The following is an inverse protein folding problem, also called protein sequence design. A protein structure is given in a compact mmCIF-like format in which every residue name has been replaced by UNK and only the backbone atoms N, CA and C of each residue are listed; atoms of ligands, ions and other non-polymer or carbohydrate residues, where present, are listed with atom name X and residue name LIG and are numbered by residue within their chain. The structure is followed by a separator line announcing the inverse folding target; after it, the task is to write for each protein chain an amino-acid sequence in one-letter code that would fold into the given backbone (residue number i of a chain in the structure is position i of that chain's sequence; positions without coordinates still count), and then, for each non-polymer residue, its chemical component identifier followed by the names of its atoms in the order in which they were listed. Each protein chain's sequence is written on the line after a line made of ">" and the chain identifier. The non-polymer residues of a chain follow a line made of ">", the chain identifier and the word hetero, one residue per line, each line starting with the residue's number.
data_IF_995544768795
#
_entry.id   IF_995544768795
#
_cell.length_a   1.000
_cell.length_b   1.000
_cell.length_c   1.000
_cell.angle_alpha   90.00
_cell.angle_beta   90.00
_cell.angle_gamma   90.00
#
_symmetry.space_group_name_H-M   'P 1'
#
loop_
_entity.id
_entity.type
_entity.pdbx_description
1 polymer ?
#
# COMPACT_ATOMS: atom_id res chain seq x y z
N UNK A 1 18.54 19.42 4.38
CA UNK A 1 19.25 18.06 4.98
C UNK A 1 18.78 17.02 4.36
N UNK A 2 19.15 16.77 3.04
CA UNK A 2 18.89 15.72 1.90
C UNK A 2 19.21 13.82 2.49
N UNK A 3 18.18 13.55 3.00
CA UNK A 3 18.75 11.93 3.57
C UNK A 3 18.29 10.89 2.53
N UNK A 4 18.95 10.96 2.03
CA UNK A 4 19.29 9.97 0.92
C UNK A 4 19.46 8.81 2.14
N UNK A 5 18.74 7.80 1.43
CA UNK A 5 19.15 5.81 1.65
C UNK A 5 20.50 6.12 1.57
N UNK A 6 21.14 5.32 2.46
CA UNK A 6 22.75 4.88 2.32
C UNK A 6 22.09 3.17 1.73
N UNK A 7 23.27 3.06 0.81
CA UNK A 7 23.69 1.97 0.21
C UNK A 7 23.40 0.65 1.08
N UNK A 8 23.70 0.63 2.19
CA UNK A 8 23.41 -0.29 3.12
C UNK A 8 21.62 -0.50 2.72
N UNK A 9 20.81 0.18 3.24
CA UNK A 9 19.57 0.49 3.31
C UNK A 9 18.94 -0.39 1.95
N UNK A 10 19.39 0.33 0.86
CA UNK A 10 19.27 -0.41 -0.26
C UNK A 10 19.35 -1.47 -0.66
N UNK A 11 20.43 -1.78 0.18
CA UNK A 11 21.17 -3.22 0.06
C UNK A 11 19.91 -4.15 0.93
N UNK A 12 19.29 -4.21 1.53
CA UNK A 12 18.27 -4.78 2.57
C UNK A 12 17.32 -4.61 2.12
N UNK A 13 16.54 -3.38 1.22
CA UNK A 13 15.34 -3.49 0.19
C UNK A 13 15.61 -4.97 -0.22
N UNK A 14 16.43 -4.58 -1.33
CA UNK A 14 16.83 -5.53 -2.24
C UNK A 14 17.43 -7.30 -2.08
N UNK A 15 17.66 -7.26 -0.93
CA UNK A 15 18.18 -8.64 -0.27
C UNK A 15 16.78 -9.35 0.52
N UNK A 16 15.90 -8.75 0.52
CA UNK A 16 14.43 -9.70 1.49
C UNK A 16 13.73 -10.89 0.48
N UNK A 17 14.26 -12.12 0.82
CA UNK A 17 13.50 -13.30 0.27
C UNK A 17 12.32 -13.31 1.46
N UNK A 18 11.19 -13.00 0.77
CA UNK A 18 10.02 -12.83 1.77
C UNK A 18 9.58 -14.11 2.36
N UNK A 19 9.24 -14.65 3.93
CA UNK A 19 8.31 -14.86 4.21
C UNK A 19 6.86 -14.34 4.90
N UNK A 20 6.00 -15.50 4.26
CA UNK A 20 4.46 -15.12 4.86
C UNK A 20 4.75 -14.39 6.69
N UNK A 21 4.52 -13.02 6.80
CA UNK A 21 4.18 -11.91 7.74
C UNK A 21 5.15 -10.90 7.81
N UNK A 22 6.35 -11.15 6.95
CA UNK A 22 7.64 -10.09 6.91
C UNK A 22 6.88 -8.47 6.51
N UNK A 23 6.05 -8.21 6.15
CA UNK A 23 5.27 -6.78 5.72
C UNK A 23 5.47 -6.14 6.93
N UNK A 24 5.07 -7.40 8.25
CA UNK A 24 5.12 -5.98 9.91
C UNK A 24 6.55 -6.13 10.75
N UNK A 25 7.54 -6.79 9.96
CA UNK A 25 9.01 -6.73 10.55
C UNK A 25 9.54 -6.15 10.09
N UNK A 26 9.94 -5.21 9.36
CA UNK A 26 10.48 -4.12 9.51
C UNK A 26 10.52 -2.99 10.75
N UNK A 27 12.07 -3.39 10.76
CA UNK A 27 12.98 -2.68 11.98
C UNK A 27 12.32 -0.70 11.52
N UNK A 28 12.53 -0.61 10.56
CA UNK A 28 12.39 0.85 9.88
C UNK A 28 11.15 0.67 9.36
N UNK A 29 10.07 1.50 9.67
CA UNK A 29 8.97 1.47 8.86
C UNK A 29 8.99 2.97 8.06
N UNK A 30 9.93 3.55 8.12
CA UNK A 30 9.94 4.89 6.69
C UNK A 30 10.54 4.21 5.29
N UNK A 31 11.66 3.37 5.49
CA UNK A 31 11.96 2.52 4.30
C UNK A 31 11.05 1.49 4.06
N UNK A 32 9.96 0.17 4.94
CA UNK A 32 9.36 -0.40 4.37
C UNK A 32 7.97 0.54 3.86
N UNK A 33 7.73 1.91 3.86
CA UNK A 33 6.77 2.48 3.39
C UNK A 33 7.36 3.11 2.26
N UNK A 34 8.25 3.86 1.66
CA UNK A 34 9.26 4.34 0.64
C UNK A 34 9.53 2.99 -0.08
N UNK A 35 9.79 1.83 0.12
CA UNK A 35 9.81 0.05 -0.85
C UNK A 35 8.46 -0.10 -1.71
N UNK A 36 7.23 0.37 -0.27
CA UNK A 36 6.23 -0.40 -0.94
C UNK A 36 5.15 0.32 -2.00
N UNK A 37 5.79 1.65 -1.51
CA UNK A 37 5.22 3.04 -2.80
C UNK A 37 6.38 2.67 -4.05
N UNK A 38 7.33 2.34 -3.79
CA UNK A 38 8.10 2.20 -5.28
C UNK A 38 7.77 1.08 -5.89
N UNK A 39 7.66 -0.01 -5.11
CA UNK A 39 7.44 -1.12 -5.99
C UNK A 39 5.52 -1.21 -6.71
N UNK A 40 5.10 -0.11 -5.87
CA UNK A 40 3.35 -0.35 -6.49
C UNK A 40 3.57 0.91 -7.58
N UNK A 41 4.66 1.83 -7.78
CA UNK A 41 4.85 2.66 -8.91
C UNK A 41 5.51 2.49 -9.75
N UNK A 42 6.19 1.45 -9.33
CA UNK A 42 7.32 0.62 -11.07
C UNK A 42 6.30 -0.40 -11.29
N UNK A 43 5.42 -0.99 -10.61
CA UNK A 43 4.67 -1.79 -11.37
C UNK A 43 3.03 -1.36 -12.21
N UNK A 44 2.63 0.12 -11.16
CA UNK A 44 1.50 1.25 -12.16
C UNK A 44 2.32 1.55 -13.33
N UNK A 45 3.34 2.24 -13.17
CA UNK A 45 3.84 3.18 -14.37
C UNK A 45 5.09 2.93 -15.33
N UNK A 46 5.07 1.39 -14.91
CA UNK A 46 6.41 0.63 -15.75
C UNK A 46 7.61 1.06 -15.88
N UNK A 47 8.16 2.13 -14.40
CA UNK A 47 9.23 2.61 -14.26
C UNK A 47 9.67 2.60 -12.97
N UNK A 48 10.74 2.51 -12.08
CA UNK A 48 11.28 3.46 -10.65
C UNK A 48 11.22 5.04 -10.77
N UNK A 49 10.16 5.05 -9.89
CA UNK A 49 10.02 6.59 -9.49
C UNK A 49 10.90 6.25 -7.95
N UNK A 50 11.55 7.90 -8.13
CA UNK A 50 12.21 8.44 -6.69
C UNK A 50 10.87 8.62 -5.84
N UNK A 51 11.00 8.23 -4.30
CA UNK A 51 10.04 8.23 -3.77
C UNK A 51 10.82 9.22 -2.02
N UNK A 52 10.29 10.26 -1.96
CA UNK A 52 10.71 10.41 -0.65
C UNK A 52 9.54 10.81 0.50
N UNK A 53 10.08 10.25 1.79
CA UNK A 53 9.24 9.98 2.65
C UNK A 53 9.37 11.48 3.71
N UNK A 54 8.60 11.72 4.39
CA UNK A 54 7.69 13.04 4.95
C UNK A 54 7.87 12.69 6.37
N UNK A 55 8.77 11.67 6.94
CA UNK A 55 8.61 11.32 8.17
C UNK A 55 7.47 10.92 9.20
N UNK A 56 7.56 10.65 10.23
CA UNK A 56 6.40 9.76 11.27
C UNK A 56 5.60 10.37 11.68
N UNK A 57 5.26 11.66 11.55
CA UNK A 57 4.71 12.20 12.49
C UNK A 57 3.65 13.42 11.58
N UNK A 58 3.67 13.55 10.15
CA UNK A 58 2.74 14.10 8.98
C UNK A 58 2.56 13.56 7.88
N UNK A 59 1.33 13.57 7.64
CA UNK A 59 0.79 13.04 6.73
C UNK A 59 1.62 14.30 5.14
N UNK A 60 1.71 14.08 4.18
CA UNK A 60 1.54 12.24 3.50
C UNK A 60 2.73 11.74 3.84
N UNK A 61 3.08 10.24 4.31
CA UNK A 61 3.29 9.39 4.48
C UNK A 61 4.60 9.56 3.10
N UNK A 62 4.64 9.90 2.14
CA UNK A 62 5.66 9.93 1.30
C UNK A 62 5.20 10.80 0.01
N UNK A 63 6.16 11.25 -0.66
CA UNK A 63 5.58 12.02 -1.84
C UNK A 63 6.18 11.67 -3.10
N UNK A 64 6.04 11.74 -4.44
CA UNK A 64 7.19 11.77 -5.52
C UNK A 64 6.82 13.11 -6.64
N UNK A 65 7.82 13.07 -7.75
CA UNK A 65 7.38 13.39 -8.59
C UNK A 65 6.82 13.48 -10.10
N UNK A 66 5.98 13.49 -10.67
CA UNK A 66 5.32 13.17 -12.24
C UNK A 66 5.60 13.90 -12.88
N UNK A 67 5.96 14.60 -14.06
CA UNK A 67 5.81 15.68 -14.92
C UNK A 67 5.72 17.18 -14.48
N UNK A 68 6.68 17.26 -13.45
CA UNK A 68 6.78 18.67 -12.76
C UNK A 68 5.92 18.77 -11.36
N UNK A 69 5.16 17.88 -11.03
CA UNK A 69 4.03 17.76 -10.09
C UNK A 69 4.44 16.59 -9.06
N UNK A 70 4.16 17.85 -7.87
CA UNK A 70 4.44 16.91 -6.63
C UNK A 70 2.74 16.32 -6.41
N UNK A 71 3.31 14.63 -6.10
CA UNK A 71 2.00 13.93 -6.18
C UNK A 71 2.42 13.46 -4.18
N UNK A 72 1.67 13.66 -3.62
CA UNK A 72 1.48 13.10 -2.30
C UNK A 72 0.67 11.38 -1.79
N UNK A 73 1.24 11.06 -1.67
CA UNK A 73 0.93 9.40 -1.17
C UNK A 73 0.96 9.34 0.11
N UNK A 74 -0.62 8.77 0.51
CA UNK A 74 -0.61 8.33 2.12
C UNK A 74 -0.24 6.29 1.89
N UNK A 75 0.32 5.83 3.08
CA UNK A 75 0.38 4.40 2.57
C UNK A 75 -0.47 4.07 3.81
N UNK A 76 -1.12 2.69 3.42
CA UNK A 76 -1.92 2.01 4.84
C UNK A 76 -2.19 0.53 4.49
N UNK A 77 -1.87 -0.03 5.05
CA UNK A 77 -1.99 -1.84 5.11
C UNK A 77 -3.12 -2.32 5.36
N UNK A 78 -3.97 -3.20 4.60
CA UNK A 78 -5.16 -4.14 5.05
C UNK A 78 -4.62 -5.38 5.28
N UNK A 79 -4.89 -5.88 6.38
CA UNK A 79 -4.77 -6.78 7.47
C UNK A 79 -6.18 -7.43 8.40
N UNK A 80 -6.08 -8.21 8.39
CA UNK A 80 -7.46 -8.84 9.43
C UNK A 80 -6.68 -8.90 10.40
N UNK A 81 -6.60 -7.67 11.84
CA UNK A 81 -6.29 -7.50 13.10
C UNK A 81 -6.61 -8.43 13.90
N UNK A 82 -7.80 -8.94 13.95
CA UNK A 82 -8.06 -10.40 14.46
C UNK A 82 -7.36 -11.56 14.20
N UNK A 83 -7.33 -11.61 13.10
CA UNK A 83 -6.86 -13.31 12.94
C UNK A 83 -4.98 -13.22 12.94
N UNK A 84 -4.44 -11.67 13.03
CA UNK A 84 -2.74 -11.50 13.07
C UNK A 84 -2.79 -11.46 14.65
N UNK A 85 -3.65 -10.96 15.60
CA UNK A 85 -3.63 -11.07 17.16
C UNK A 85 -3.75 -12.59 17.56
N UNK A 86 -4.11 -13.23 16.71
CA UNK A 86 -4.60 -14.51 17.23
C UNK A 86 -3.44 -15.08 16.80
N UNK A 87 -2.60 -15.16 15.62
CA UNK A 87 -1.22 -16.07 15.35
C UNK A 87 -0.35 -15.99 16.11
N UNK A 88 -0.36 -14.30 16.67
CA UNK A 88 0.41 -14.24 17.91
C UNK A 88 0.73 -14.55 18.78
N UNK A 89 -0.93 -15.09 19.44
CA UNK A 89 -1.07 -15.50 20.55
C UNK A 89 -1.23 -17.01 20.81
N UNK A 90 -1.64 -17.64 19.68
CA UNK A 90 -1.54 -18.89 19.66
C UNK A 90 -0.11 -19.73 18.95
N UNK A 91 0.26 -19.21 18.30
CA UNK A 91 1.50 -19.58 17.37
C UNK A 91 0.77 -20.29 16.09
N UNK A 92 -0.72 -20.77 15.97
CA UNK A 92 -1.20 -20.85 14.65
C UNK A 92 -1.23 -19.91 13.61
N UNK A 93 -1.13 -20.42 12.43
CA UNK A 93 -1.39 -19.40 11.88
C UNK A 93 -2.85 -19.29 11.10
N UNK A 94 -3.65 -17.90 11.76
CA UNK A 94 -4.72 -17.82 11.68
C UNK A 94 -5.11 -16.91 9.93
N UNK A 95 -5.91 -16.67 10.18
CA UNK A 95 -6.48 -15.67 8.79
C UNK A 95 -8.05 -15.69 8.27
N UNK A 96 -8.13 -14.25 7.50
CA UNK A 96 -9.99 -14.00 7.50
C UNK A 96 -10.19 -14.40 6.05
N UNK A 97 -11.62 -15.50 6.14
CA UNK A 97 -11.83 -15.74 4.69
C UNK A 97 -12.84 -14.68 4.34
N UNK A 98 -11.86 -13.68 3.63
CA UNK A 98 -12.68 -12.36 3.11
C UNK A 98 -13.89 -12.79 1.89
N UNK A 99 -14.91 -12.00 2.34
CA UNK A 99 -16.17 -11.72 0.69
C UNK A 99 -15.99 -10.55 0.53
N UNK A 100 -16.94 -10.59 -0.44
CA UNK A 100 -16.92 -8.92 -1.44
C UNK A 100 -17.21 -7.30 -0.33
N UNK A 101 -18.37 -7.84 0.58
CA UNK A 101 -18.79 -7.21 1.13
C UNK A 101 -17.45 -6.55 2.50
N UNK A 102 -17.23 -7.42 3.01
CA UNK A 102 -15.89 -7.48 3.53
C UNK A 102 -14.77 -6.28 3.42
N UNK A 103 -14.56 -6.62 1.65
CA UNK A 103 -13.20 -5.80 1.01
C UNK A 103 -13.39 -4.45 1.07
N UNK A 104 -14.78 -4.20 0.54
CA UNK A 104 -15.46 -3.17 -0.03
C UNK A 104 -15.63 -2.18 1.68
N UNK A 105 -16.19 -2.61 2.78
CA UNK A 105 -16.10 -2.09 3.68
C UNK A 105 -14.97 -1.64 4.53
N UNK A 106 -13.62 -2.61 4.17
CA UNK A 106 -12.34 -2.55 4.86
C UNK A 106 -11.85 -1.62 3.44
N UNK A 107 -12.11 -1.37 2.70
CA UNK A 107 -11.54 -0.08 1.92
C UNK A 107 -12.07 1.01 2.67
N UNK A 108 -13.34 0.74 2.41
CA UNK A 108 -13.97 2.83 2.50
C UNK A 108 -13.80 3.27 3.70
N UNK A 109 -13.42 2.48 4.56
CA UNK A 109 -12.95 2.70 6.28
C UNK A 109 -11.99 3.28 6.18
N UNK A 110 -10.77 2.41 5.46
CA UNK A 110 -9.30 2.99 5.94
C UNK A 110 -9.38 4.50 4.61
N UNK A 111 -9.86 4.41 3.49
CA UNK A 111 -10.15 5.38 2.95
C UNK A 111 -10.40 6.82 3.72
N UNK A 112 -11.85 6.63 4.13
CA UNK A 112 -12.25 7.68 5.04
C UNK A 112 -11.29 8.16 6.29
N UNK A 113 -10.45 7.35 6.93
CA UNK A 113 -9.76 7.28 8.21
C UNK A 113 -8.53 8.07 7.33
N UNK A 114 -7.49 8.04 6.37
CA UNK A 114 -6.95 8.41 5.86
C UNK A 114 -6.71 9.87 5.44
N UNK A 115 -8.13 10.04 4.62
CA UNK A 115 -8.82 11.53 4.16
C UNK A 115 -8.32 12.46 5.57
N UNK A 116 -9.13 12.04 6.55
CA UNK A 116 -9.47 13.02 8.10
C UNK A 116 -7.86 13.29 8.37
N UNK A 117 -7.42 12.62 7.87
CA UNK A 117 -5.94 12.51 8.88
C UNK A 117 -4.94 14.03 7.44
N UNK A 118 -5.46 13.58 6.35
CA UNK A 118 -5.14 14.01 5.17
C UNK A 118 -5.28 15.63 4.86
N UNK A 119 -6.88 15.76 5.20
CA UNK A 119 -7.29 16.87 5.27
C UNK A 119 -6.75 18.29 5.61
N UNK A 120 -5.90 17.96 6.90
CA UNK A 120 -4.79 19.10 7.58
C UNK A 120 -3.78 19.59 6.80
N UNK A 121 -3.54 19.04 6.00
CA UNK A 121 -2.22 18.96 5.04
C UNK A 121 -2.57 18.99 3.09
N UNK A 122 -3.76 19.17 2.97
CA UNK A 122 -4.28 18.99 1.50
C UNK A 122 -3.88 19.95 0.71
N UNK A 123 -3.46 21.06 1.17
CA UNK A 123 -3.21 22.54 0.40
C UNK A 123 -2.14 22.61 -0.01
N UNK A 124 -1.18 21.56 -0.20
CA UNK A 124 0.80 21.40 -0.17
C UNK A 124 0.77 20.84 -0.95
N UNK A 125 -0.19 20.07 -1.92
CA UNK A 125 -0.46 19.17 -3.52
C UNK A 125 -1.27 18.80 -4.12
N UNK A 126 -0.82 18.73 -5.38
CA UNK A 126 -2.06 19.15 -6.33
C UNK A 126 -2.63 18.01 -6.73
N UNK A 127 -2.16 16.83 -6.40
CA UNK A 127 -2.82 15.07 -6.43
C UNK A 127 -2.15 14.78 -4.90
N UNK A 128 -3.21 13.35 -4.62
CA UNK A 128 -3.11 13.12 -2.94
C UNK A 128 -3.83 11.61 -3.37
N UNK A 129 -2.68 10.79 -3.24
CA UNK A 129 -2.69 9.20 -3.69
C UNK A 129 -2.80 8.13 -2.59
N UNK A 130 -3.70 7.17 -2.73
CA UNK A 130 -3.79 6.56 -1.42
C UNK A 130 -3.35 5.29 -1.98
N UNK A 131 -2.24 4.66 -1.06
CA UNK A 131 -1.83 3.23 -1.36
C UNK A 131 -2.32 2.69 -0.40
N UNK A 132 -3.45 1.76 -1.14
CA UNK A 132 -3.68 -0.05 0.37
C UNK A 132 -2.93 -0.73 -0.40
N UNK A 133 -1.99 -1.47 0.74
CA UNK A 133 -1.36 -2.84 0.48
C UNK A 133 -1.43 -4.17 1.46
N UNK A 134 -1.57 -5.20 0.73
CA UNK A 134 -2.55 -6.21 1.64
C UNK A 134 -1.46 -7.73 1.41
N UNK A 135 -1.18 -8.57 2.13
CA UNK A 135 -0.63 -9.41 2.54
C UNK A 135 -1.23 -10.72 2.57
N UNK A 136 -2.55 -10.38 2.89
CA UNK A 136 -3.72 -11.51 2.90
C UNK A 136 -3.96 -12.60 1.40
N UNK A 137 -3.67 -13.54 2.23
CA UNK A 137 -3.71 -14.61 1.27
C UNK A 137 -5.13 -15.17 0.22
N UNK A 138 -5.74 -14.82 0.88
CA UNK A 138 -7.51 -15.32 0.63
C UNK A 138 -7.98 -13.65 -0.39
N UNK A 139 -7.29 -12.79 -0.53
CA UNK A 139 -7.33 -11.70 -1.20
C UNK A 139 -6.46 -11.77 -2.87
N UNK A 140 -6.95 -12.93 -3.64
CA UNK A 140 -6.32 -13.08 -4.83
C UNK A 140 -6.34 -11.90 -5.84
N UNK A 141 -5.66 -11.90 -7.00
CA UNK A 141 -6.19 -11.11 -8.08
C UNK A 141 -7.24 -11.37 -9.23
N UNK A 142 -7.83 -12.58 -8.96
CA UNK A 142 -9.46 -12.89 -9.61
C UNK A 142 -10.29 -12.35 -8.62
N UNK A 143 -10.28 -12.46 -7.66
CA UNK A 143 -11.32 -12.22 -6.53
C UNK A 143 -11.25 -10.58 -6.29
N UNK A 144 -9.97 -10.14 -6.26
CA UNK A 144 -10.16 -8.54 -6.01
C UNK A 144 -10.33 -7.50 -7.51
N UNK A 145 -9.78 -8.39 -8.54
CA UNK A 145 -10.45 -7.78 -9.92
C UNK A 145 -11.98 -7.86 -9.95
N UNK A 146 -12.88 -8.70 -9.79
CA UNK A 146 -13.70 -9.15 -9.99
C UNK A 146 -15.17 -7.67 -8.53
N UNK A 147 -14.34 -7.67 -7.93
CA UNK A 147 -15.08 -7.35 -6.42
C UNK A 147 -14.52 -5.91 -6.88
N UNK A 148 -13.99 -5.10 -7.19
CA UNK A 148 -13.28 -3.90 -7.17
C UNK A 148 -13.62 -3.73 -8.89
N UNK A 149 -14.08 -4.10 -9.58
CA UNK A 149 -14.78 -3.30 -10.99
C UNK A 149 -16.32 -3.94 -10.82
N UNK A 150 -16.83 -4.48 -9.84
CA UNK A 150 -18.47 -4.13 -9.83
C UNK A 150 -18.48 -3.02 -8.52
N UNK A 151 -17.47 -2.47 -7.71
CA UNK A 151 -18.01 -1.52 -7.02
C UNK A 151 -17.35 -0.30 -7.03
N UNK A 152 -17.45 0.89 -6.75
CA UNK A 152 -17.36 2.28 -6.73
C UNK A 152 -17.31 2.81 -5.17
N UNK A 153 -16.17 3.49 -4.66
CA UNK A 153 -16.09 3.75 -3.36
C UNK A 153 -15.85 5.42 -3.36
N UNK A 154 -16.40 6.45 -2.58
CA UNK A 154 -16.51 7.58 -2.15
C UNK A 154 -14.38 7.45 -1.51
N UNK A 155 -13.72 8.11 -3.15
CA UNK A 155 -12.62 8.28 -2.46
C UNK A 155 -11.85 9.81 -1.56
N UNK A 156 -12.97 10.53 -0.68
CA UNK A 156 -12.83 11.53 0.12
C UNK A 156 -11.88 12.37 -0.07
N UNK A 157 -11.92 12.93 -1.50
CA UNK A 157 -10.49 13.91 -1.78
C UNK A 157 -9.43 13.30 -2.15
N UNK A 158 -9.37 11.81 -2.13
CA UNK A 158 -7.90 11.51 -2.53
C UNK A 158 -8.46 11.84 -4.08
N UNK A 159 -7.20 12.08 -5.54
CA UNK A 159 -7.06 11.99 -6.42
C UNK A 159 -7.31 10.51 -7.35
N UNK A 160 -6.63 9.50 -6.55
CA UNK A 160 -6.41 8.36 -6.70
C UNK A 160 -6.18 7.10 -5.53
N UNK A 161 -6.69 6.31 -5.40
CA UNK A 161 -6.83 4.77 -4.44
C UNK A 161 -6.97 4.20 -5.28
N UNK A 162 -5.36 3.40 -4.83
CA UNK A 162 -4.65 2.09 -5.59
C UNK A 162 -4.81 1.07 -4.18
N UNK A 163 -5.27 -0.18 -5.19
CA UNK A 163 -4.83 -1.42 -4.03
C UNK A 163 -4.30 -2.38 -4.77
N UNK A 164 -3.42 -3.23 -3.63
CA UNK A 164 -1.80 -3.40 -4.30
C UNK A 164 -1.63 -4.96 -3.43
N UNK A 165 -1.44 -6.15 -3.72
CA UNK A 165 -1.50 -7.77 -2.97
C UNK A 165 0.36 -7.33 -3.05
N UNK A 166 0.90 -7.63 -1.88
CA UNK A 166 2.48 -7.64 -1.81
C UNK A 166 2.93 -8.76 -2.44
N UNK A 167 2.58 -9.85 -3.07
CA UNK A 167 2.75 -11.07 -3.69
C UNK A 167 2.65 -11.00 -5.37
N UNK A 168 3.17 -11.69 -5.45
CA UNK A 168 2.78 -12.20 -6.92
C UNK A 168 2.51 -13.60 -7.07
N UNK A 169 1.22 -14.08 -7.85
CA UNK A 169 0.82 -15.27 -7.65
C UNK A 169 0.74 -15.41 -8.87
N UNK A 170 2.46 -15.67 -9.85
CA UNK A 170 2.31 -16.65 -10.91
C UNK A 170 3.89 -16.89 -10.87
N UNK A 171 4.67 -18.20 -11.61
CA UNK A 171 5.88 -18.34 -11.95
C UNK A 171 6.33 -17.96 -12.65
N UNK A 172 6.26 -17.05 -13.60
CA UNK A 172 6.94 -16.51 -15.04
C UNK A 172 8.08 -15.68 -14.59
N UNK A 173 8.39 -15.22 -13.07
CA UNK A 173 9.55 -14.48 -13.51
C UNK A 173 9.94 -13.71 -13.97
N UNK A 174 8.89 -12.50 -14.80
CA UNK A 174 8.43 -11.14 -15.24
C UNK A 174 7.06 -10.43 -13.87
N UNK A 175 7.55 -10.77 -13.00
CA UNK A 175 6.63 -10.30 -11.57
C UNK A 175 6.40 -8.87 -11.30
N UNK A 176 5.86 -8.08 -11.64
CA UNK A 176 4.84 -7.16 -11.28
C UNK A 176 3.80 -7.53 -9.90
N UNK A 177 3.96 -6.99 -8.80
CA UNK A 177 2.60 -7.35 -8.31
C UNK A 177 1.37 -6.65 -9.00
N UNK A 178 0.13 -7.54 -8.43
CA UNK A 178 -0.54 -7.08 -8.86
C UNK A 178 -1.50 -5.63 -8.46
N UNK A 179 -2.02 -4.53 -9.27
CA UNK A 179 -2.24 -3.46 -8.65
C UNK A 179 -3.45 -3.05 -9.38
N UNK A 180 -4.41 -2.34 -8.67
CA UNK A 180 -6.03 -2.08 -8.92
C UNK A 180 -6.02 -0.58 -8.69
N UNK A 181 -6.83 0.04 -9.75
CA UNK A 181 -7.52 1.48 -9.67
C UNK A 181 -9.34 1.24 -8.91
N UNK A 182 -8.96 1.97 -7.73
CA UNK A 182 -10.35 1.92 -7.21
C UNK A 182 -11.48 3.55 -7.80
N UNK A 183 -12.30 2.89 -8.38
CA UNK A 183 -13.26 3.94 -8.90
C UNK A 183 -13.83 4.28 -8.00
N UNK A 184 -13.88 5.66 -8.48
CA UNK A 184 -14.43 6.63 -7.41
C UNK A 184 -15.97 6.81 -7.66
N UNK A 185 -16.96 6.63 -6.76
CA UNK A 185 -18.20 7.21 -6.86
C UNK A 185 -18.91 8.15 -6.99
#
# INVERSE_FOLDING_TARGET
>A
MDDDLSEEELALIRGNVRGYQDYWAWRNKPIAETGAVEEVLEALEGRVCEVTHMGKDDPPDCWFEKDGTKISVEHTELVCQEALEETLKTGIHCYKVWDESDLIQELGERIRKKAEKLAKYSDKYVENWLLVVTDEFELNEPRVSDWLSANSLDLCGFTKVIFALSYHPSEDGNCRIPVFLIQGS
#
